data_IF_825022744491
#
_entry.id   IF_825022744491
#
_cell.length_a   1.000
_cell.length_b   1.000
_cell.length_c   1.000
_cell.angle_alpha   90.00
_cell.angle_beta   90.00
_cell.angle_gamma   90.00
#
_symmetry.space_group_name_H-M   'P 1'
#
loop_
_entity.id
_entity.type
_entity.pdbx_description
1 polymer ?
#
# COMPACT_ATOMS: atom_id res chain seq x y z
N UNK A 1 2.35 -4.92 13.55
CA UNK A 1 0.95 -4.44 13.59
C UNK A 1 0.24 -6.09 14.11
N UNK A 2 -0.65 -5.80 14.81
CA UNK A 2 -2.26 -6.84 14.74
C UNK A 2 -3.41 -6.25 13.95
N UNK A 3 -3.95 -6.53 13.56
CA UNK A 3 -5.21 -6.51 12.69
C UNK A 3 -6.14 -5.52 13.02
N UNK A 4 -5.91 -5.13 14.13
CA UNK A 4 -6.87 -3.56 14.54
C UNK A 4 -5.96 -2.72 14.43
N UNK A 5 -5.22 -2.74 14.71
CA UNK A 5 -3.64 -1.75 14.59
C UNK A 5 -3.24 -1.66 12.85
N UNK A 6 -3.59 -2.65 11.91
CA UNK A 6 -3.68 -2.23 10.38
C UNK A 6 -4.89 -1.42 10.28
N UNK A 7 -6.16 -1.78 10.83
CA UNK A 7 -7.18 -0.88 10.46
C UNK A 7 -7.33 0.08 10.78
N UNK A 8 -6.65 0.66 11.95
CA UNK A 8 -6.83 1.86 12.62
C UNK A 8 -5.32 2.86 11.57
N UNK A 9 -4.35 2.15 11.34
CA UNK A 9 -3.34 2.72 10.42
C UNK A 9 -4.27 3.25 9.03
N UNK A 10 -4.88 2.23 8.16
CA UNK A 10 -5.67 2.57 7.02
C UNK A 10 -6.81 3.73 7.19
N UNK A 11 -7.37 4.22 8.45
CA UNK A 11 -8.02 5.17 8.85
C UNK A 11 -7.15 6.42 9.50
N UNK A 12 -5.96 6.07 9.70
CA UNK A 12 -4.86 7.54 9.52
C UNK A 12 -4.99 7.73 8.17
N UNK A 13 -4.10 6.98 6.96
CA UNK A 13 -3.82 7.13 5.77
C UNK A 13 -5.12 8.16 5.01
N UNK A 14 -6.34 7.77 5.35
CA UNK A 14 -7.14 8.56 5.03
C UNK A 14 -7.99 9.65 5.94
N UNK A 15 -7.21 9.71 7.10
CA UNK A 15 -7.45 11.11 7.82
C UNK A 15 -6.06 11.58 7.05
N UNK A 16 -4.89 11.41 7.06
CA UNK A 16 -4.02 12.37 5.92
C UNK A 16 -4.12 12.77 4.76
N UNK A 17 -5.23 11.89 3.70
CA UNK A 17 -5.70 12.59 2.58
C UNK A 17 -6.99 13.80 2.81
N UNK A 18 -7.78 13.36 3.88
CA UNK A 18 -8.37 14.79 3.92
C UNK A 18 -7.63 15.97 4.84
N UNK A 19 -6.91 16.13 5.25
CA UNK A 19 -5.95 16.76 5.44
C UNK A 19 -4.94 17.31 4.41
N UNK A 20 -4.69 16.69 3.59
CA UNK A 20 -4.29 17.11 2.54
C UNK A 20 -5.32 17.81 1.67
N UNK A 21 -6.03 17.35 1.44
CA UNK A 21 -7.46 18.18 0.46
C UNK A 21 -7.25 19.24 1.01
N UNK A 22 -7.52 19.41 2.55
CA UNK A 22 -7.99 20.79 2.83
C UNK A 22 -6.67 22.07 3.27
N UNK A 23 -5.59 21.29 3.03
CA UNK A 23 -4.37 22.01 3.01
C UNK A 23 -4.44 22.62 1.55
N UNK A 24 -5.20 21.81 0.56
CA UNK A 24 -5.01 22.99 -0.92
C UNK A 24 -4.42 22.09 -2.01
N UNK A 25 -3.78 20.18 -1.49
CA UNK A 25 -2.96 19.88 -2.86
C UNK A 25 -3.96 19.10 -3.38
N UNK A 26 -3.90 18.97 -4.40
CA UNK A 26 -4.38 18.43 -5.70
C UNK A 26 -4.03 16.66 -6.37
N UNK A 27 -3.31 16.63 -5.59
CA UNK A 27 -2.51 15.40 -5.88
C UNK A 27 -2.01 14.75 -4.59
N UNK A 28 -2.10 13.07 -4.49
CA UNK A 28 -1.69 12.51 -3.11
C UNK A 28 -1.73 11.29 -4.09
N UNK A 29 0.28 10.63 -3.18
CA UNK A 29 0.55 9.52 -3.77
C UNK A 29 1.02 8.77 -2.17
N UNK A 30 0.52 7.22 -2.63
CA UNK A 30 0.34 6.77 -1.65
C UNK A 30 2.19 6.14 -1.77
N UNK A 31 2.86 5.62 -0.69
CA UNK A 31 4.24 5.70 -0.62
C UNK A 31 4.18 4.39 -0.69
N UNK A 32 4.49 3.13 -1.58
CA UNK A 32 4.62 1.68 -1.33
C UNK A 32 5.90 1.37 -1.80
N UNK A 33 6.62 1.73 -1.46
CA UNK A 33 8.20 1.18 -2.15
C UNK A 33 9.56 1.51 -1.12
N UNK A 34 10.59 1.53 -1.56
CA UNK A 34 11.83 1.43 -1.06
C UNK A 34 12.21 0.83 0.25
N UNK A 35 11.06 -0.04 0.50
CA UNK A 35 11.00 -0.79 1.96
C UNK A 35 10.56 -0.18 2.77
N UNK A 36 9.47 1.13 2.64
CA UNK A 36 9.32 1.50 3.99
C UNK A 36 7.08 0.63 4.04
N UNK A 37 6.88 0.99 4.99
CA UNK A 37 5.89 0.25 5.64
C UNK A 37 4.62 -0.35 4.63
N UNK A 38 4.58 0.18 3.54
CA UNK A 38 3.85 -0.66 2.67
C UNK A 38 4.02 -1.50 1.78
N UNK A 39 5.47 -1.42 1.46
CA UNK A 39 6.75 -2.02 0.61
C UNK A 39 6.82 -3.31 1.62
N UNK A 40 6.97 -3.36 2.68
CA UNK A 40 7.49 -3.96 4.05
C UNK A 40 6.15 -5.32 3.94
N UNK A 41 5.46 -4.85 3.56
CA UNK A 41 4.11 -5.95 3.19
C UNK A 41 3.77 -6.89 2.01
N UNK A 42 4.69 -6.03 1.17
CA UNK A 42 4.70 -6.46 -0.02
C UNK A 42 5.59 -7.77 -0.29
N UNK A 43 6.47 -7.09 0.45
CA UNK A 43 8.31 -8.00 -0.17
C UNK A 43 8.24 -9.01 0.75
N UNK A 44 8.50 -10.18 0.67
CA UNK A 44 8.31 -11.49 1.26
C UNK A 44 9.44 -11.50 2.10
N UNK A 45 10.69 -10.91 1.62
CA UNK A 45 11.89 -10.92 2.46
C UNK A 45 11.49 -9.95 3.68
N UNK A 46 11.17 -9.03 4.14
CA UNK A 46 10.04 -8.92 4.90
C UNK A 46 8.88 -9.17 5.48
N UNK A 47 8.52 -9.33 5.17
CA UNK A 47 6.52 -10.40 4.98
C UNK A 47 6.78 -11.59 5.93
N UNK A 48 7.00 -11.95 6.81
CA UNK A 48 6.79 -13.16 6.80
C UNK A 48 5.42 -13.68 8.21
N UNK A 49 4.31 -13.24 7.66
CA UNK A 49 3.38 -13.32 8.60
C UNK A 49 2.29 -14.76 8.04
N UNK A 50 2.00 -15.29 8.81
CA UNK A 50 1.06 -16.21 8.75
C UNK A 50 -0.46 -16.34 8.80
N UNK A 51 -1.05 -14.65 8.77
CA UNK A 51 -1.72 -14.09 8.71
C UNK A 51 -2.96 -14.11 7.54
N UNK A 52 -3.85 -13.22 7.11
CA UNK A 52 -4.62 -12.82 6.08
C UNK A 52 -3.46 -11.48 5.35
N UNK A 53 -2.86 -11.19 6.08
CA UNK A 53 -1.84 -9.67 5.38
C UNK A 53 -0.41 -10.24 4.86
N UNK A 54 -0.52 -11.72 4.72
CA UNK A 54 1.28 -12.72 4.76
C UNK A 54 0.83 -13.97 3.94
N UNK A 55 1.98 -14.54 3.88
CA UNK A 55 1.95 -15.47 2.86
C UNK A 55 1.80 -15.72 1.47
N UNK A 56 1.09 -15.81 1.18
CA UNK A 56 0.83 -15.82 -0.77
C UNK A 56 0.50 -14.10 -1.20
N UNK A 57 0.45 -14.34 -2.38
CA UNK A 57 0.58 -12.54 -2.94
C UNK A 57 -0.47 -11.96 -3.07
N UNK A 58 -1.58 -12.33 -2.40
CA UNK A 58 -2.99 -11.80 -2.68
C UNK A 58 -3.06 -11.17 -0.88
N UNK A 59 -2.46 -12.08 -0.11
CA UNK A 59 -2.38 -11.51 1.81
C UNK A 59 -0.89 -10.28 1.69
N UNK A 60 -0.07 -10.53 1.08
CA UNK A 60 1.14 -9.61 0.94
C UNK A 60 0.68 -8.18 0.35
N UNK A 61 -0.24 -8.21 -0.72
CA UNK A 61 -0.63 -7.31 -1.65
C UNK A 61 -1.47 -6.77 -0.69
N UNK A 62 -2.61 -7.07 0.57
CA UNK A 62 -4.14 -6.83 0.94
C UNK A 62 -3.84 -5.37 1.70
N UNK A 63 -2.74 -5.34 2.73
CA UNK A 63 -2.73 -3.78 3.11
C UNK A 63 -2.28 -2.49 1.85
N UNK A 64 -1.76 -3.06 0.61
CA UNK A 64 -1.80 -1.69 -0.11
C UNK A 64 -2.73 -1.58 -0.72
N UNK A 65 -3.41 -2.44 -1.16
CA UNK A 65 -4.63 -2.71 -1.83
C UNK A 65 -5.97 -1.74 -1.05
N UNK A 66 -6.13 -2.20 0.04
CA UNK A 66 -6.65 -1.72 1.56
C UNK A 66 -6.57 -0.23 1.62
N UNK A 67 -5.51 0.45 1.76
CA UNK A 67 -5.23 1.39 1.64
C UNK A 67 -5.17 2.49 0.21
N UNK A 68 -4.66 2.27 -0.65
CA UNK A 68 -5.87 3.02 -2.00
C UNK A 68 -7.09 2.67 -2.30
N UNK A 69 -8.03 1.36 -1.89
CA UNK A 69 -9.09 1.74 -1.99
C UNK A 69 -9.94 2.73 -0.85
N UNK A 70 -9.11 2.49 0.15
CA UNK A 70 -9.84 3.53 1.57
C UNK A 70 -9.22 4.94 0.71
N UNK A 71 -8.46 5.12 0.53
CA UNK A 71 -7.63 6.43 0.17
C UNK A 71 -8.73 7.03 -1.39
N UNK A 72 -8.83 6.10 -2.23
CA UNK A 72 -9.44 6.30 -3.37
C UNK A 72 -11.44 7.13 -3.00
N UNK A 73 -11.97 5.95 -1.88
CA UNK A 73 -12.77 6.57 -1.83
C UNK A 73 -13.24 7.62 -0.88
N UNK A 74 -12.05 8.13 -0.02
CA UNK A 74 -11.96 9.48 0.46
C UNK A 74 -12.26 10.68 -0.35
N UNK A 75 -11.12 10.41 -1.35
CA UNK A 75 -10.28 11.39 -2.22
C UNK A 75 -11.18 11.75 -3.33
N UNK A 76 -11.05 13.37 -3.79
CA UNK A 76 -12.06 13.77 -4.91
C UNK A 76 -11.66 12.88 -6.30
N UNK A 77 -12.82 12.18 -6.81
CA UNK A 77 -12.74 10.98 -8.32
C UNK A 77 -12.00 11.79 -9.28
N UNK A 78 -12.05 13.19 -9.50
CA UNK A 78 -11.52 14.21 -10.41
C UNK A 78 -9.97 14.37 -10.10
N UNK A 79 -9.71 14.00 -9.06
CA UNK A 79 -7.91 14.38 -9.04
C UNK A 79 -6.87 12.89 -8.67
N UNK A 80 -6.09 13.30 -9.09
CA UNK A 80 -5.09 12.10 -9.76
C UNK A 80 -4.90 11.28 -8.07
N UNK A 81 -5.42 9.94 -8.04
CA UNK A 81 -4.44 9.28 -6.77
C UNK A 81 -3.57 8.56 -7.38
N UNK A 82 -1.65 8.94 -7.00
CA UNK A 82 -0.70 8.36 -7.39
C UNK A 82 -0.30 6.98 -6.58
N UNK A 83 0.59 5.80 -6.90
CA UNK A 83 1.01 4.72 -6.13
C UNK A 83 1.80 4.62 -6.74
N UNK A 84 3.28 5.00 -5.65
CA UNK A 84 4.68 4.49 -5.88
C UNK A 84 4.87 2.97 -5.41
N UNK A 85 5.84 2.22 -6.76
CA UNK A 85 5.98 0.87 -6.01
C UNK A 85 7.38 0.41 -6.59
N UNK A 86 8.24 0.14 -5.66
CA UNK A 86 9.74 -0.40 -6.29
C UNK A 86 9.05 -2.04 -7.04
N UNK A 87 9.53 -1.84 -8.01
CA UNK A 87 9.07 -3.04 -9.24
C UNK A 87 9.83 -4.34 -9.34
N UNK A 88 11.06 -4.31 -8.48
CA UNK A 88 11.83 -5.25 -8.22
C UNK A 88 12.84 -4.74 -7.06
N UNK A 89 12.53 -5.77 -5.86
CA UNK A 89 13.61 -5.75 -4.63
C UNK A 89 15.08 -6.09 -4.71
N UNK A 90 15.24 -6.87 -5.85
CA UNK A 90 16.93 -7.50 -6.26
C UNK A 90 17.64 -8.47 -5.74
N UNK A 91 16.53 -9.18 -5.10
CA UNK A 91 17.21 -10.41 -4.15
C UNK A 91 16.17 -11.49 -5.10
N UNK A 92 16.63 -12.89 -5.39
CA UNK A 92 16.00 -13.46 -6.17
C UNK A 92 14.48 -14.41 -5.23
N UNK A 93 14.40 -14.28 -4.04
CA UNK A 93 13.36 -14.47 -3.43
C UNK A 93 12.40 -13.38 -2.69
N UNK A 94 12.99 -11.91 -3.74
CA UNK A 94 12.01 -11.01 -3.10
C UNK A 94 10.47 -10.46 -4.01
N UNK A 95 10.22 -9.74 -4.15
CA UNK A 95 9.23 -9.07 -4.85
C UNK A 95 9.84 -8.80 -6.49
N UNK A 96 9.10 -9.68 -7.26
CA UNK A 96 9.55 -9.64 -8.81
C UNK A 96 8.59 -8.88 -9.39
N UNK A 97 8.93 -8.86 -10.73
CA UNK A 97 8.14 -7.41 -11.72
C UNK A 97 7.23 -7.97 -12.17
N UNK A 98 6.60 -9.94 -12.03
CA UNK A 98 5.69 -10.04 -12.28
C UNK A 98 4.30 -9.76 -11.32
N UNK A 99 4.86 -9.56 -10.16
CA UNK A 99 4.02 -9.66 -8.70
C UNK A 99 3.96 -8.20 -8.86
N UNK A 100 4.74 -6.66 -9.30
CA UNK A 100 3.84 -5.56 -9.29
C UNK A 100 3.52 -5.30 -10.73
N UNK A 101 3.68 -6.23 -11.86
CA UNK A 101 1.74 -6.44 -12.48
C UNK A 101 0.58 -6.72 -12.26
N UNK A 102 1.01 -7.78 -11.72
CA UNK A 102 -0.39 -8.37 -10.94
C UNK A 102 -0.96 -7.41 -9.75
N UNK A 103 0.05 -6.72 -8.98
CA UNK A 103 -0.46 -5.82 -7.84
C UNK A 103 -0.95 -4.13 -8.58
N UNK A 104 -0.31 -3.95 -10.08
CA UNK A 104 -1.05 -2.66 -11.04
C UNK A 104 -2.41 -2.90 -11.57
N UNK A 105 -2.72 -4.15 -11.73
CA UNK A 105 -4.18 -4.44 -12.41
C UNK A 105 -5.12 -4.23 -11.33
#
# INVERSE_FOLDING_TARGET
>A
LTVAEIQALIADYVSAAHRAREAGYRIVEIHGAHGYLVHSFLSPLSNRRTDAYGGDLKGRMRLALEIAEAIRAAWPQDLPLFFRTSAVDGAPEGWSLDDTVVLAR
#
